data_IF_040199995982
#
_entry.id   IF_040199995982
#
_cell.length_a   1.000
_cell.length_b   1.000
_cell.length_c   1.000
_cell.angle_alpha   90.00
_cell.angle_beta   90.00
_cell.angle_gamma   90.00
#
_symmetry.space_group_name_H-M   'P 1'
#
loop_
_entity.id
_entity.type
_entity.pdbx_description
1 polymer ?
#
# COMPACT_ATOMS: atom_id res chain seq x y z
N UNK A 1 -17.58 -21.22 0.49
CA UNK A 1 -15.78 -20.51 0.77
C UNK A 1 -16.04 -18.85 0.27
N UNK A 2 -16.60 -18.09 1.21
CA UNK A 2 -16.88 -16.51 1.37
C UNK A 2 -15.78 -15.80 1.36
N UNK A 3 -15.00 -15.13 0.01
CA UNK A 3 -14.14 -14.68 -0.01
C UNK A 3 -14.53 -13.16 -0.28
N UNK A 4 -14.50 -12.92 1.16
CA UNK A 4 -14.78 -11.63 1.52
C UNK A 4 -13.67 -10.34 0.51
N UNK A 5 -14.32 -9.68 -0.20
CA UNK A 5 -12.84 -8.71 -0.52
C UNK A 5 -12.35 -7.85 0.12
N UNK A 6 -10.76 -8.09 -0.27
CA UNK A 6 -9.59 -7.31 0.88
C UNK A 6 -10.18 -5.90 0.88
N UNK A 7 -10.22 -5.30 2.07
CA UNK A 7 -10.33 -3.52 2.07
C UNK A 7 -8.58 -2.98 1.93
N UNK A 8 -9.11 -1.69 1.13
CA UNK A 8 -7.97 -0.93 0.89
C UNK A 8 -7.09 -0.75 1.89
N UNK A 9 -7.35 -0.53 2.81
CA UNK A 9 -6.11 -0.19 4.19
C UNK A 9 -5.66 -1.51 4.44
N UNK A 10 -6.21 -3.17 4.53
CA UNK A 10 -5.31 -4.19 4.70
C UNK A 10 -4.44 -4.33 2.83
N UNK A 11 -4.60 -4.03 1.86
CA UNK A 11 -3.74 -4.24 0.98
C UNK A 11 -2.52 -3.25 0.93
N UNK A 12 -2.94 -2.06 1.46
CA UNK A 12 -1.94 -1.11 1.95
C UNK A 12 -0.77 -1.63 3.02
N UNK A 13 -1.47 -1.82 3.94
CA UNK A 13 -0.76 -2.69 4.78
C UNK A 13 0.11 -3.74 4.58
N UNK A 14 -0.44 -4.99 3.72
CA UNK A 14 0.29 -6.00 3.67
C UNK A 14 1.95 -5.04 2.47
N UNK A 15 0.91 -4.86 1.53
CA UNK A 15 2.16 -3.56 0.65
C UNK A 15 3.33 -3.11 1.81
N UNK A 16 3.02 -2.58 2.80
CA UNK A 16 3.99 -2.09 3.55
C UNK A 16 4.95 -2.93 3.95
N UNK A 17 4.20 -4.31 4.66
CA UNK A 17 4.86 -5.67 5.52
C UNK A 17 6.11 -6.15 4.43
N UNK A 18 5.87 -5.84 3.27
CA UNK A 18 6.56 -6.37 1.83
C UNK A 18 7.67 -5.30 1.14
N UNK A 19 7.66 -4.37 2.38
CA UNK A 19 8.17 -3.27 1.69
C UNK A 19 8.10 -2.33 0.29
N UNK A 20 6.62 -2.69 -0.23
CA UNK A 20 6.23 -1.71 -1.39
C UNK A 20 6.17 -0.35 -1.18
N UNK A 21 6.91 0.08 -1.68
CA UNK A 21 6.92 2.01 -1.28
C UNK A 21 5.14 1.94 -2.59
N UNK A 22 5.22 3.12 -2.20
CA UNK A 22 3.50 3.81 -2.97
C UNK A 22 4.16 4.33 -4.38
N UNK A 23 5.44 4.67 -4.11
CA UNK A 23 6.06 5.32 -5.72
C UNK A 23 6.24 3.91 -6.80
N UNK A 24 6.09 2.77 -6.24
CA UNK A 24 6.13 1.52 -6.95
C UNK A 24 5.45 1.48 -7.57
N UNK A 25 3.96 1.63 -7.08
CA UNK A 25 2.84 0.85 -7.10
C UNK A 25 1.84 2.29 -7.86
N UNK A 26 2.94 2.81 -8.99
CA UNK A 26 1.89 4.51 -9.29
C UNK A 26 0.83 4.06 -10.40
N UNK A 27 1.11 2.59 -10.91
CA UNK A 27 0.22 2.55 -11.69
C UNK A 27 -0.64 0.97 -11.38
N UNK A 28 -2.21 1.43 -11.73
CA UNK A 28 -3.00 0.20 -11.66
C UNK A 28 -2.27 -1.19 -11.38
N UNK A 29 -1.84 -1.28 -13.14
CA UNK A 29 -0.81 -2.55 -13.45
C UNK A 29 0.15 -2.98 -12.28
N UNK A 30 0.72 -1.93 -11.79
CA UNK A 30 2.08 -2.31 -10.77
C UNK A 30 1.49 -2.63 -9.71
N UNK A 31 0.15 -1.93 -9.13
CA UNK A 31 -0.51 -1.95 -8.04
C UNK A 31 -0.97 -3.42 -8.26
N UNK A 32 -1.60 -4.17 -9.31
CA UNK A 32 -1.85 -5.17 -9.30
C UNK A 32 -0.81 -6.27 -9.22
N UNK A 33 0.27 -6.40 -9.68
CA UNK A 33 1.27 -7.25 -9.59
C UNK A 33 1.84 -7.09 -8.63
N UNK A 34 1.69 -5.78 -7.41
CA UNK A 34 1.96 -6.28 -6.51
C UNK A 34 1.47 -6.56 -5.28
N UNK A 35 0.21 -6.27 -5.26
CA UNK A 35 -1.05 -6.90 -4.50
C UNK A 35 -0.85 -8.74 -4.92
N UNK A 36 -0.40 -9.12 -5.97
CA UNK A 36 -0.84 -10.15 -6.87
C UNK A 36 0.53 -11.17 -6.28
N UNK A 37 1.49 -10.75 -5.79
CA UNK A 37 2.85 -11.34 -5.39
C UNK A 37 2.56 -11.25 -3.75
N UNK A 38 1.86 -10.01 -3.01
CA UNK A 38 1.21 -10.79 -1.43
C UNK A 38 0.52 -11.68 -1.26
N UNK A 39 -0.77 -11.33 -2.02
CA UNK A 39 -1.74 -12.13 -2.02
C UNK A 39 -1.49 -13.90 -2.69
N UNK A 40 -0.51 -13.85 -3.55
CA UNK A 40 -0.39 -15.30 -3.95
C UNK A 40 0.69 -15.92 -2.82
N UNK A 41 0.66 -15.69 -1.52
CA UNK A 41 0.90 -16.28 -0.72
C UNK A 41 0.01 -16.46 0.15
N UNK A 42 -0.96 -15.70 0.30
CA UNK A 42 -2.22 -15.68 1.49
C UNK A 42 -3.57 -16.01 0.17
N UNK A 43 -3.95 -17.19 0.08
CA UNK A 43 -4.58 -17.80 -0.72
C UNK A 43 -6.05 -16.82 -1.29
N UNK A 44 -5.45 -15.89 -1.65
CA UNK A 44 -6.67 -14.71 -2.27
C UNK A 44 -7.17 -14.10 -3.74
N UNK A 45 -8.35 -14.69 -3.82
CA UNK A 45 -8.59 -15.08 -5.30
C UNK A 45 -8.52 -13.46 -6.11
N UNK A 46 -8.00 -13.22 -7.12
CA UNK A 46 -7.75 -12.00 -7.55
C UNK A 46 -9.18 -11.18 -8.02
N UNK A 47 -9.91 -12.00 -7.92
CA UNK A 47 -11.75 -11.70 -7.72
C UNK A 47 -11.97 -10.71 -6.52
N UNK A 48 -11.31 -10.98 -5.54
CA UNK A 48 -11.30 -10.54 -4.30
C UNK A 48 -10.44 -9.06 -4.38
N UNK A 49 -9.61 -8.83 -5.17
CA UNK A 49 -8.73 -7.32 -4.96
C UNK A 49 -9.57 -6.26 -5.31
N UNK A 50 -9.31 -5.40 -4.78
CA UNK A 50 -10.32 -4.01 -4.85
C UNK A 50 -10.06 -3.55 -5.86
N UNK A 51 -11.34 -2.69 -6.61
CA UNK A 51 -10.87 -2.02 -7.80
C UNK A 51 -10.51 -0.54 -7.47
N UNK A 52 -10.76 -0.34 -6.14
CA UNK A 52 -10.57 1.08 -6.05
C UNK A 52 -8.83 0.98 -5.53
N UNK A 53 -8.11 1.23 -6.65
CA UNK A 53 -6.60 1.27 -6.62
C UNK A 53 -6.06 2.53 -5.58
N UNK A 54 -6.79 3.88 -5.82
CA UNK A 54 -6.90 4.83 -5.32
C UNK A 54 -6.87 4.97 -4.20
N UNK A 55 -7.89 4.32 -3.22
CA UNK A 55 -7.81 4.31 -2.16
C UNK A 55 -6.72 3.68 -1.26
N UNK A 56 -5.93 1.84 -2.17
CA UNK A 56 -5.27 1.69 -1.59
C UNK A 56 -3.86 2.45 -1.38
N UNK A 57 -3.64 3.46 -2.75
CA UNK A 57 -2.80 4.44 -3.12
C UNK A 57 -2.93 5.38 -1.40
N UNK A 58 -3.66 5.92 -1.22
CA UNK A 58 -3.79 6.44 -0.13
C UNK A 58 -3.53 6.20 1.14
N UNK A 59 -4.27 4.83 1.31
CA UNK A 59 -4.11 4.11 2.29
C UNK A 59 -2.19 3.56 2.31
N UNK A 60 -1.62 3.52 1.62
CA UNK A 60 -0.30 2.99 1.44
C UNK A 60 0.49 4.56 2.00
N UNK A 61 -0.01 5.31 1.08
CA UNK A 61 0.82 7.15 1.07
C UNK A 61 0.85 7.49 2.82
N UNK A 62 -0.44 7.29 3.41
CA UNK A 62 -0.44 7.40 5.02
C UNK A 62 0.64 6.97 5.62
N UNK A 63 0.73 5.67 5.41
CA UNK A 63 1.49 4.73 5.61
C UNK A 63 2.93 4.87 5.68
N UNK A 64 3.41 5.56 4.68
CA UNK A 64 4.88 5.74 4.25
C UNK A 64 4.60 7.19 4.37
N UNK A 65 4.84 7.90 6.03
CA UNK A 65 5.11 9.20 5.95
C UNK A 65 6.26 9.71 5.38
N UNK A 66 6.43 10.40 4.70
CA UNK A 66 7.77 11.15 4.37
C UNK A 66 8.64 11.44 5.43
N UNK A 67 10.11 11.03 5.20
CA UNK A 67 11.09 11.15 6.37
C UNK A 67 10.74 12.37 6.57
N UNK A 68 10.69 12.80 7.85
CA UNK A 68 10.21 13.51 9.06
C UNK A 68 11.60 14.47 8.56
N UNK A 69 11.70 15.93 8.13
CA UNK A 69 12.68 17.00 7.86
C UNK A 69 13.13 16.71 9.53
N UNK A 70 14.53 16.69 9.51
CA UNK A 70 14.97 16.80 10.94
C UNK A 70 14.14 18.28 11.43
N UNK A 71 13.62 18.72 12.58
CA UNK A 71 13.28 20.24 12.93
C UNK A 71 14.66 20.74 12.99
N UNK A 72 14.16 21.32 11.93
CA UNK A 72 15.72 22.50 11.74
C UNK A 72 15.63 23.39 12.82
N UNK A 73 16.45 23.33 13.47
CA UNK A 73 16.86 24.08 14.93
C UNK A 73 17.02 25.64 14.43
N UNK A 74 16.02 26.23 13.97
CA UNK A 74 16.78 27.83 13.86
C UNK A 74 16.88 28.49 15.45
N UNK A 75 18.00 27.96 15.89
CA UNK A 75 18.64 28.33 16.72
C UNK A 75 19.86 29.56 16.20
N UNK A 76 18.25 30.85 15.93
CA UNK A 76 19.30 31.90 16.05
C UNK A 76 20.12 32.28 16.65
N UNK A 77 21.04 32.19 16.66
CA UNK A 77 22.55 33.19 17.32
C UNK A 77 22.15 34.62 17.57
#
# INVERSE_FOLDING_TARGET
MTTRPLDAAQAATMLRERGIQPASVATPSAMTEALCRVCGDHRLSVKSLPQDYDAIRDALAGLWPPPALPPTGEGSR
#
